data_IF_089099123249
#
_entry.id   IF_089099123249
#
_cell.length_a   1.000
_cell.length_b   1.000
_cell.length_c   1.000
_cell.angle_alpha   90.00
_cell.angle_beta   90.00
_cell.angle_gamma   90.00
#
_symmetry.space_group_name_H-M   'P 1'
#
loop_
_entity.id
_entity.type
_entity.pdbx_description
1 polymer ?
#
# COMPACT_ATOMS: atom_id res chain seq x y z
N UNK A 1 -19.54 25.01 -44.29
CA UNK A 1 -18.92 25.25 -42.96
C UNK A 1 -18.70 24.08 -41.89
N UNK A 2 -18.10 23.96 -41.59
CA UNK A 2 -17.83 22.45 -41.17
C UNK A 2 -18.16 21.80 -39.53
N UNK A 3 -19.44 21.64 -39.05
CA UNK A 3 -19.22 20.91 -38.09
C UNK A 3 -19.07 19.02 -37.62
N UNK A 4 -17.42 19.35 -36.87
CA UNK A 4 -17.09 18.29 -36.45
C UNK A 4 -17.70 17.91 -35.12
N UNK A 5 -18.48 16.67 -34.95
CA UNK A 5 -18.58 16.18 -33.46
C UNK A 5 -17.24 16.24 -32.34
N UNK A 6 -17.33 16.84 -31.15
CA UNK A 6 -16.41 16.51 -30.39
C UNK A 6 -16.58 14.44 -30.23
N UNK A 7 -15.24 14.57 -29.79
CA UNK A 7 -15.06 12.77 -29.67
C UNK A 7 -14.48 13.29 -28.38
N UNK A 8 -15.30 12.20 -27.26
CA UNK A 8 -14.91 11.50 -26.26
C UNK A 8 -13.78 11.47 -25.66
N UNK A 9 -13.98 11.60 -24.08
CA UNK A 9 -13.19 11.65 -22.87
C UNK A 9 -13.06 10.21 -22.89
N UNK A 10 -12.04 9.42 -22.80
CA UNK A 10 -12.79 7.25 -23.04
C UNK A 10 -11.47 7.08 -22.36
N UNK A 11 -10.34 7.96 -21.66
CA UNK A 11 -9.40 7.66 -21.08
C UNK A 11 -9.15 7.09 -19.10
N UNK A 12 -10.46 7.41 -18.63
CA UNK A 12 -10.42 6.88 -17.18
C UNK A 12 -11.19 5.54 -17.07
N UNK A 13 -11.72 4.78 -18.25
CA UNK A 13 -12.38 3.45 -18.67
C UNK A 13 -10.89 2.27 -18.60
N UNK A 14 -9.96 2.50 -19.16
CA UNK A 14 -9.45 1.82 -18.84
C UNK A 14 -8.71 0.99 -17.69
N UNK A 15 -8.51 1.82 -16.44
CA UNK A 15 -8.05 1.00 -15.02
C UNK A 15 -9.35 0.64 -14.65
N UNK A 16 -10.75 1.04 -14.70
CA UNK A 16 -11.88 0.34 -14.06
C UNK A 16 -12.50 -1.04 -15.02
N UNK A 17 -12.14 -0.76 -16.43
CA UNK A 17 -12.36 -2.33 -16.94
C UNK A 17 -11.70 -3.42 -16.54
N UNK A 18 -10.48 -3.57 -16.22
CA UNK A 18 -9.70 -4.52 -15.72
C UNK A 18 -10.37 -5.40 -15.36
N UNK A 19 -11.31 -5.36 -14.22
CA UNK A 19 -11.60 -6.20 -12.80
C UNK A 19 -13.02 -7.11 -13.50
N UNK A 20 -13.42 -7.01 -14.62
CA UNK A 20 -14.71 -7.87 -14.68
C UNK A 20 -15.23 -9.07 -15.23
N UNK A 21 -13.72 -10.04 -15.54
CA UNK A 21 -13.95 -11.06 -16.21
C UNK A 21 -13.10 -12.21 -15.81
N UNK A 22 -12.83 -13.14 -14.51
CA UNK A 22 -12.19 -14.37 -14.38
C UNK A 22 -12.77 -15.50 -13.85
N UNK A 23 -13.44 -16.03 -14.15
CA UNK A 23 -13.93 -17.34 -12.80
C UNK A 23 -12.72 -18.11 -12.20
N UNK A 24 -12.55 -17.96 -10.63
CA UNK A 24 -11.78 -18.69 -9.64
C UNK A 24 -11.79 -18.21 -9.03
N UNK A 25 -11.42 -17.65 -7.69
CA UNK A 25 -11.50 -17.64 -6.19
C UNK A 25 -10.09 -16.92 -5.95
N UNK A 26 -10.17 -15.67 -6.74
CA UNK A 26 -9.54 -14.58 -5.68
C UNK A 26 -10.18 -13.39 -5.84
N UNK A 27 -10.40 -12.60 -4.14
CA UNK A 27 -11.57 -11.53 -3.93
C UNK A 27 -10.66 -10.53 -4.75
N UNK A 28 -11.25 -9.61 -5.76
CA UNK A 28 -10.98 -8.11 -6.54
C UNK A 28 -9.56 -7.60 -6.05
N UNK A 29 -10.19 -7.87 -4.50
CA UNK A 29 -8.62 -6.82 -3.78
C UNK A 29 -7.07 -7.82 -4.07
N UNK A 30 -7.28 -9.67 -3.94
CA UNK A 30 -6.34 -10.08 -3.81
C UNK A 30 -5.89 -9.93 -5.28
N UNK A 31 -6.60 -9.56 -6.65
CA UNK A 31 -6.37 -9.15 -7.95
C UNK A 31 -5.73 -7.75 -8.17
N UNK A 32 -6.09 -7.06 -7.23
CA UNK A 32 -5.81 -5.61 -7.39
C UNK A 32 -3.93 -5.26 -6.43
N UNK A 33 -4.22 -6.46 -5.34
CA UNK A 33 -2.52 -5.97 -5.13
C UNK A 33 -1.59 -7.27 -5.77
N UNK A 34 -2.13 -8.18 -6.44
CA UNK A 34 -1.18 -8.66 -7.72
C UNK A 34 -0.93 -7.63 -8.61
N UNK A 35 -1.76 -6.72 -9.66
CA UNK A 35 -1.41 -6.10 -10.65
C UNK A 35 -1.17 -4.68 -9.62
N UNK A 36 -0.73 -4.47 -8.80
CA UNK A 36 0.34 -3.69 -7.90
C UNK A 36 1.47 -4.01 -7.79
N UNK A 37 1.75 -5.09 -7.54
CA UNK A 37 2.83 -5.97 -7.75
C UNK A 37 3.90 -6.10 -8.52
N UNK A 38 2.91 -6.22 -10.03
CA UNK A 38 3.30 -6.25 -11.12
C UNK A 38 3.62 -4.97 -11.46
N UNK A 39 3.03 -3.74 -11.23
CA UNK A 39 3.93 -2.36 -11.55
C UNK A 39 4.64 -1.82 -10.82
N UNK A 40 5.02 -2.43 -9.81
CA UNK A 40 6.25 -2.26 -8.96
C UNK A 40 7.29 -2.88 -9.74
N UNK A 41 7.31 -3.91 -9.94
CA UNK A 41 8.01 -4.41 -10.99
C UNK A 41 8.75 -4.08 -12.40
N UNK A 42 7.82 -3.19 -12.45
CA UNK A 42 8.37 -1.97 -13.75
C UNK A 42 8.89 -1.45 -13.22
N UNK A 43 8.66 -0.30 -12.20
CA UNK A 43 8.58 0.92 -12.12
C UNK A 43 9.88 0.91 -10.82
N UNK A 44 9.78 0.32 -9.89
CA UNK A 44 10.92 -0.07 -8.78
C UNK A 44 12.44 0.15 -9.08
N UNK A 45 12.70 -0.29 -10.64
CA UNK A 45 13.90 -0.14 -11.58
C UNK A 45 14.00 1.09 -11.48
N UNK A 46 13.35 1.66 -12.36
CA UNK A 46 13.18 2.95 -12.77
C UNK A 46 13.28 4.47 -11.75
N UNK A 47 12.36 4.15 -10.74
CA UNK A 47 12.75 4.51 -9.56
C UNK A 47 14.14 4.37 -8.70
N UNK A 48 14.40 3.67 -8.60
CA UNK A 48 16.39 3.26 -8.06
C UNK A 48 16.91 3.80 -8.94
N UNK A 49 17.27 4.30 -10.04
CA UNK A 49 18.38 4.79 -10.85
C UNK A 49 17.99 6.33 -10.57
N UNK A 50 16.46 6.93 -10.37
CA UNK A 50 16.00 8.74 -10.05
C UNK A 50 16.91 8.49 -8.86
N UNK A 51 16.82 7.87 -8.09
CA UNK A 51 16.66 8.13 -6.35
C UNK A 51 18.19 7.82 -6.12
N UNK A 52 18.79 7.25 -6.94
CA UNK A 52 20.61 7.86 -6.96
C UNK A 52 21.26 8.82 -7.34
N UNK A 53 20.38 10.19 -7.82
CA UNK A 53 20.66 11.42 -7.96
C UNK A 53 20.39 12.10 -6.54
N UNK A 54 20.19 11.50 -6.04
CA UNK A 54 19.38 12.30 -4.36
C UNK A 54 21.16 12.05 -3.76
N UNK A 55 21.94 13.34 -3.50
CA UNK A 55 23.13 13.48 -2.56
C UNK A 55 22.92 12.17 -1.22
N UNK A 56 21.61 12.56 -0.37
CA UNK A 56 21.38 11.46 1.03
C UNK A 56 20.94 10.09 0.64
N UNK A 57 21.27 9.75 -0.65
CA UNK A 57 21.38 8.48 -1.46
C UNK A 57 21.89 7.68 -2.36
N UNK A 58 23.01 8.26 -2.74
CA UNK A 58 24.14 8.63 -3.84
C UNK A 58 24.69 7.17 -3.65
N UNK A 59 25.17 7.18 -2.06
CA UNK A 59 26.22 5.80 -1.60
C UNK A 59 25.32 4.70 -1.19
N UNK A 60 24.06 4.87 -1.08
CA UNK A 60 23.12 3.66 -0.39
C UNK A 60 23.04 2.69 -1.58
N UNK A 61 23.57 0.88 -1.20
CA UNK A 61 23.23 0.18 -2.06
C UNK A 61 21.87 -0.97 -2.58
N UNK A 62 21.29 1.00 -3.37
CA UNK A 62 19.80 0.42 -3.48
C UNK A 62 19.96 -0.80 -5.12
N UNK A 63 20.72 -1.66 -5.86
CA UNK A 63 20.39 -2.12 -6.55
C UNK A 63 20.53 -3.72 -5.69
N UNK A 64 21.19 -3.33 -4.68
CA UNK A 64 21.70 -4.79 -3.76
C UNK A 64 20.26 -4.97 -2.77
N UNK A 65 19.52 -4.16 -2.12
CA UNK A 65 18.27 -3.87 -2.10
C UNK A 65 17.45 -4.07 -2.52
N UNK A 66 16.80 -3.64 -4.34
CA UNK A 66 16.27 -3.81 -5.51
C UNK A 66 16.27 -4.97 -5.62
N UNK A 67 17.52 -6.44 -5.59
CA UNK A 67 17.87 -7.47 -5.82
C UNK A 67 17.05 -8.50 -4.78
N UNK A 68 17.38 -7.94 -3.60
CA UNK A 68 17.16 -8.59 -2.29
C UNK A 68 15.45 -8.70 -2.11
N UNK A 69 14.70 -7.06 -2.36
CA UNK A 69 13.44 -7.33 -2.43
C UNK A 69 12.89 -8.10 -3.86
N UNK A 70 13.52 -8.07 -4.66
CA UNK A 70 12.90 -9.15 -5.90
C UNK A 70 12.93 -10.18 -5.48
N UNK A 71 13.66 -10.93 -4.78
CA UNK A 71 14.33 -12.68 -4.20
C UNK A 71 13.20 -12.41 -3.35
N UNK A 72 12.86 -11.64 -2.37
CA UNK A 72 11.39 -11.90 -1.20
C UNK A 72 10.17 -12.28 -1.75
N UNK A 73 10.09 -11.56 -2.59
CA UNK A 73 8.82 -11.38 -3.90
C UNK A 73 9.04 -12.16 -4.97
N UNK A 74 10.05 -13.49 -5.13
CA UNK A 74 9.66 -13.63 -6.28
C UNK A 74 8.65 -14.45 -7.13
N UNK A 75 7.77 -15.06 -5.70
CA UNK A 75 6.43 -16.13 -6.01
C UNK A 75 5.63 -14.95 -6.20
N UNK A 76 5.11 -14.31 -5.71
CA UNK A 76 4.50 -12.84 -5.70
C UNK A 76 4.24 -12.19 -6.97
N UNK A 77 5.60 -12.22 -7.05
CA UNK A 77 5.74 -11.50 -8.72
C UNK A 77 5.95 -12.19 -9.81
N UNK A 78 6.04 -13.62 -9.64
CA UNK A 78 5.51 -14.16 -11.03
C UNK A 78 3.61 -14.71 -10.93
N UNK A 79 3.18 -14.62 -10.04
CA UNK A 79 1.65 -14.53 -9.88
C UNK A 79 1.04 -13.30 -10.23
N UNK A 80 1.77 -12.17 -10.00
CA UNK A 80 1.38 -10.99 -11.08
C UNK A 80 1.18 -11.23 -12.09
N UNK A 81 2.64 -11.06 -12.57
CA UNK A 81 2.97 -11.34 -14.25
C UNK A 81 1.72 -12.17 -14.97
N UNK A 82 1.54 -13.37 -14.23
CA UNK A 82 0.34 -14.22 -14.96
C UNK A 82 -0.51 -13.67 -14.76
N UNK A 83 -1.35 -13.13 -13.69
CA UNK A 83 -2.25 -12.50 -13.82
C UNK A 83 -2.59 -11.21 -14.62
N UNK A 84 -1.58 -10.43 -15.04
CA UNK A 84 -1.52 -9.55 -16.05
C UNK A 84 -1.55 -10.08 -17.32
N UNK A 85 -1.10 -10.72 -18.04
CA UNK A 85 -0.51 -11.76 -18.87
C UNK A 85 -1.77 -12.01 -19.31
N UNK A 86 -2.93 -13.30 -18.16
CA UNK A 86 -3.89 -13.16 -18.39
C UNK A 86 -4.96 -12.51 -18.58
N UNK A 87 -4.87 -11.26 -17.92
CA UNK A 87 -6.05 -9.86 -18.02
C UNK A 87 -5.56 -9.23 -19.08
N UNK A 88 -4.60 -9.21 -20.14
CA UNK A 88 -3.76 -8.60 -21.40
C UNK A 88 -5.09 -9.86 -22.30
N UNK A 89 -4.64 -10.75 -22.13
CA UNK A 89 -5.24 -11.76 -23.15
C UNK A 89 -6.66 -11.53 -23.21
N UNK A 90 -7.83 -11.31 -22.11
CA UNK A 90 -8.75 -11.17 -22.51
C UNK A 90 -8.95 -10.21 -22.51
N UNK A 91 -8.30 -9.11 -22.83
CA UNK A 91 -8.96 -7.87 -23.27
C UNK A 91 -8.27 -7.81 -24.70
N UNK A 92 -7.82 -8.73 -25.42
CA UNK A 92 -7.40 -8.79 -26.42
C UNK A 92 -6.18 -7.45 -26.85
N UNK A 93 -5.38 -7.46 -25.65
CA UNK A 93 -4.35 -6.63 -25.93
C UNK A 93 -2.87 -7.39 -25.49
N UNK A 94 -1.95 -6.80 -25.78
CA UNK A 94 -0.52 -7.75 -25.46
C UNK A 94 -0.20 -7.02 -23.79
N UNK A 95 1.02 -7.82 -23.32
CA UNK A 95 1.00 -7.81 -21.58
C UNK A 95 2.39 -6.33 -22.26
N UNK A 96 2.74 -6.38 -23.49
CA UNK A 96 3.73 -5.26 -23.46
C UNK A 96 2.87 -3.88 -23.81
N UNK A 97 1.99 -3.92 -24.14
CA UNK A 97 0.96 -2.98 -24.17
C UNK A 97 0.69 -2.05 -22.91
N UNK A 98 0.74 -3.42 -22.05
CA UNK A 98 0.05 -2.66 -20.43
C UNK A 98 1.14 -2.34 -19.83
N UNK A 99 2.41 -3.12 -20.19
CA UNK A 99 3.34 -2.69 -19.40
C UNK A 99 4.13 -1.08 -19.86
N UNK A 100 4.16 -0.70 -21.20
CA UNK A 100 3.95 0.16 -21.74
C UNK A 100 3.20 1.75 -21.17
N UNK A 101 1.51 1.20 -20.66
CA UNK A 101 1.29 2.15 -20.09
C UNK A 101 0.86 2.46 -18.89
N UNK A 102 1.20 1.50 -17.77
CA UNK A 102 2.06 1.70 -16.60
C UNK A 102 3.19 2.53 -16.88
N UNK A 103 4.22 1.96 -17.63
CA UNK A 103 5.60 3.16 -17.50
C UNK A 103 5.43 4.75 -17.96
N UNK A 104 4.18 4.58 -18.77
CA UNK A 104 3.66 5.79 -19.40
C UNK A 104 3.55 6.89 -18.34
N UNK A 105 1.57 5.99 -17.70
CA UNK A 105 1.82 6.72 -16.71
C UNK A 105 2.31 7.17 -15.36
N UNK A 106 3.53 6.35 -15.13
CA UNK A 106 4.35 7.14 -14.15
C UNK A 106 5.09 7.74 -14.55
N UNK A 107 5.77 8.39 -15.54
CA UNK A 107 6.68 8.89 -16.11
C UNK A 107 5.74 10.07 -16.00
N UNK A 108 4.72 10.68 -16.32
CA UNK A 108 3.85 11.77 -16.35
C UNK A 108 3.55 12.07 -14.67
N UNK A 109 2.99 11.17 -13.86
CA UNK A 109 3.46 11.55 -12.46
C UNK A 109 4.52 11.91 -11.89
N UNK A 110 5.56 11.31 -12.40
CA UNK A 110 7.20 11.48 -12.16
C UNK A 110 7.89 13.04 -12.49
N UNK A 111 7.27 13.31 -13.59
CA UNK A 111 7.78 14.15 -14.35
C UNK A 111 6.59 16.14 -13.46
N UNK A 112 5.60 15.13 -12.89
CA UNK A 112 5.08 16.40 -12.13
C UNK A 112 5.73 16.77 -10.54
N UNK A 113 6.51 15.58 -10.51
CA UNK A 113 7.21 15.58 -8.60
C UNK A 113 8.38 16.30 -8.62
N UNK A 114 8.01 17.65 -7.84
CA UNK A 114 8.92 18.40 -6.96
C UNK A 114 10.00 17.34 -6.12
N UNK A 115 10.69 18.09 -5.84
CA UNK A 115 12.46 17.72 -5.23
C UNK A 115 11.66 17.22 -3.57
N UNK A 116 10.94 17.57 -2.94
CA UNK A 116 10.74 17.12 -1.62
C UNK A 116 9.67 15.74 -2.07
N UNK A 117 9.02 15.80 -2.80
CA UNK A 117 7.84 14.55 -3.25
C UNK A 117 8.73 13.62 -3.88
N UNK A 118 10.32 13.71 -4.64
CA UNK A 118 10.59 13.08 -4.82
C UNK A 118 12.03 12.24 -4.04
N UNK A 119 12.05 13.23 -3.07
CA UNK A 119 13.11 12.77 -1.54
C UNK A 119 12.15 11.49 -0.46
N UNK A 120 10.94 12.23 -0.45
CA UNK A 120 9.40 11.53 0.31
C UNK A 120 9.66 9.88 -0.64
N UNK A 121 9.14 9.94 -1.38
CA UNK A 121 9.19 8.48 -2.36
C UNK A 121 10.69 7.84 -2.44
N UNK A 122 11.51 8.41 -2.26
CA UNK A 122 13.19 7.80 -2.28
C UNK A 122 13.57 7.17 -1.24
N UNK A 123 13.10 8.35 -0.06
CA UNK A 123 12.93 7.16 1.27
C UNK A 123 11.87 6.25 1.11
N UNK A 124 10.54 5.91 0.86
CA UNK A 124 9.45 5.26 1.11
C UNK A 124 10.16 4.12 0.23
N UNK A 125 10.30 4.08 -0.80
CA UNK A 125 11.72 3.19 -1.75
C UNK A 125 12.30 2.09 -1.46
N UNK A 126 13.22 2.67 -0.15
CA UNK A 126 13.69 2.26 0.27
C UNK A 126 13.64 1.37 1.30
N UNK A 127 13.11 1.79 2.25
CA UNK A 127 12.40 0.92 3.37
C UNK A 127 11.66 -0.13 2.48
N UNK A 128 10.61 -0.08 1.51
CA UNK A 128 10.06 -1.29 0.75
C UNK A 128 11.24 -2.32 0.78
N UNK A 129 12.09 -1.61 -0.12
CA UNK A 129 13.31 -2.62 -0.86
C UNK A 129 13.99 -3.18 0.07
N UNK A 130 14.16 -2.90 1.26
CA UNK A 130 14.74 -3.61 2.86
C UNK A 130 13.66 -4.57 3.03
N UNK A 131 12.46 -4.24 2.84
CA UNK A 131 11.41 -4.88 3.86
C UNK A 131 10.68 -4.46 5.32
N UNK A 132 11.19 -3.29 5.65
CA UNK A 132 10.98 -2.51 6.55
C UNK A 132 9.70 -1.98 6.26
N UNK A 133 9.07 -1.32 7.46
CA UNK A 133 8.22 -0.77 7.29
C UNK A 133 8.65 0.87 7.53
N UNK A 134 7.50 1.28 6.34
CA UNK A 134 7.95 3.05 6.55
C UNK A 134 7.53 3.94 8.28
N UNK A 135 7.56 3.53 8.69
CA UNK A 135 7.31 3.90 9.89
C UNK A 135 7.79 2.65 11.25
N UNK A 136 8.91 3.35 12.02
CA UNK A 136 9.15 2.45 12.76
C UNK A 136 8.13 1.33 13.67
N UNK A 137 7.84 0.32 13.61
CA UNK A 137 6.87 -1.07 14.11
C UNK A 137 7.58 -1.35 15.42
N UNK A 138 6.83 -2.06 16.37
CA UNK A 138 7.26 -2.95 17.44
C UNK A 138 5.56 -3.89 17.81
N UNK A 139 5.69 -5.38 17.78
CA UNK A 139 4.43 -6.05 18.33
C UNK A 139 3.83 -6.37 16.86
N UNK A 140 4.13 -5.85 16.09
CA UNK A 140 3.49 -6.26 14.49
C UNK A 140 4.10 -7.61 14.20
N UNK A 141 2.54 -8.58 13.98
CA UNK A 141 2.96 -9.72 13.96
C UNK A 141 2.30 -10.07 11.80
N UNK A 142 1.67 -8.63 11.43
CA UNK A 142 1.15 -8.99 9.86
C UNK A 142 2.86 -9.23 8.79
N UNK A 143 2.11 -10.08 7.70
CA UNK A 143 2.50 -9.75 6.55
C UNK A 143 3.20 -8.27 5.88
N UNK A 144 4.07 -8.39 4.79
CA UNK A 144 4.49 -6.70 4.56
C UNK A 144 3.20 -6.38 3.90
N UNK A 145 2.42 -7.15 3.22
CA UNK A 145 1.44 -6.49 2.20
C UNK A 145 0.36 -5.79 2.93
N UNK A 146 0.06 -6.59 3.99
CA UNK A 146 -1.31 -6.63 4.87
C UNK A 146 -0.83 -5.30 6.32
N UNK A 147 0.35 -5.66 6.35
CA UNK A 147 1.13 -4.58 7.35
C UNK A 147 1.03 -2.82 6.23
N UNK A 148 1.40 -2.88 4.92
CA UNK A 148 1.32 -1.49 4.30
C UNK A 148 -0.28 -1.40 3.54
N UNK A 149 -0.84 -1.52 4.04
CA UNK A 149 -2.47 -1.46 3.44
C UNK A 149 -3.16 -0.98 5.03
N UNK A 150 -3.05 -1.97 6.05
CA UNK A 150 -3.43 -1.05 7.01
C UNK A 150 -2.48 -0.23 7.68
N UNK A 151 -1.24 0.39 7.17
CA UNK A 151 -0.84 1.89 7.54
C UNK A 151 -1.21 2.56 6.14
N UNK A 152 -1.43 2.25 5.27
CA UNK A 152 -2.02 3.43 4.40
C UNK A 152 -3.37 3.64 4.83
N UNK A 153 -4.09 2.79 5.10
CA UNK A 153 -5.02 3.54 5.86
C UNK A 153 -4.83 4.30 7.17
N UNK A 154 -4.27 3.88 8.21
CA UNK A 154 -4.44 4.19 9.44
C UNK A 154 -3.98 5.90 9.34
N UNK A 155 -2.43 6.00 8.85
CA UNK A 155 -1.73 7.15 8.96
C UNK A 155 -2.33 8.78 8.76
N UNK A 156 -3.13 8.22 7.25
CA UNK A 156 -3.79 9.76 7.47
C UNK A 156 -5.37 9.55 8.13
N UNK A 157 -5.84 8.99 8.71
CA UNK A 157 -6.82 8.84 10.38
C UNK A 157 -6.01 9.32 11.30
N UNK A 158 -5.15 8.65 11.53
CA UNK A 158 -3.69 8.98 12.79
C UNK A 158 -3.01 10.82 12.77
N UNK A 159 -2.79 11.32 11.69
CA UNK A 159 -2.47 12.23 11.43
C UNK A 159 -3.29 13.65 11.44
N UNK A 160 -4.60 13.34 11.25
CA UNK A 160 -5.58 13.96 10.97
C UNK A 160 -6.40 14.40 12.53
N UNK A 161 -6.19 13.12 13.55
CA UNK A 161 -6.98 13.29 15.01
C UNK A 161 -5.91 13.72 15.87
N UNK A 162 -4.57 13.42 15.49
CA UNK A 162 -3.44 13.97 16.24
C UNK A 162 -2.85 15.00 16.22
N UNK A 163 -3.65 16.13 14.96
CA UNK A 163 -2.99 16.88 13.94
C UNK A 163 -1.65 16.78 14.12
N UNK A 164 -0.78 15.58 13.32
CA UNK A 164 0.77 15.19 13.40
C UNK A 164 0.59 14.87 11.78
N UNK A 165 1.46 15.86 11.21
CA UNK A 165 2.37 15.83 10.00
C UNK A 165 2.93 14.00 9.94
N UNK A 166 3.85 14.43 11.03
CA UNK A 166 4.71 13.02 11.13
C UNK A 166 4.34 11.92 12.31
N UNK A 167 4.01 11.13 12.20
CA UNK A 167 3.87 10.01 12.94
C UNK A 167 5.57 9.53 13.39
N UNK A 168 5.63 9.35 14.19
CA UNK A 168 7.09 8.90 14.64
C UNK A 168 7.18 7.23 14.78
N UNK A 169 6.55 6.56 15.50
CA UNK A 169 6.47 5.32 15.58
C UNK A 169 5.22 4.38 16.30
N UNK A 170 5.36 3.34 15.40
CA UNK A 170 3.48 2.58 16.16
C UNK A 170 4.28 1.48 17.12
N UNK A 171 3.18 1.37 18.02
CA UNK A 171 3.34 0.09 19.07
C UNK A 171 2.00 -0.91 18.37
N UNK A 172 2.24 -2.34 18.23
CA UNK A 172 1.12 -3.15 18.08
C UNK A 172 0.71 -3.75 19.05
N UNK A 173 -0.45 -3.80 20.06
CA UNK A 173 -0.80 -5.15 21.23
C UNK A 173 -2.05 -5.95 20.99
N UNK A 174 -2.47 -6.90 21.51
CA UNK A 174 -3.41 -7.41 21.18
C UNK A 174 -4.55 -6.66 21.83
N UNK A 175 -5.89 -6.71 21.39
CA UNK A 175 -6.97 -5.45 22.10
C UNK A 175 -7.30 -6.88 23.38
N UNK A 176 -8.35 -6.50 24.57
CA UNK A 176 -8.58 -7.02 24.91
C UNK A 176 -10.07 -7.33 24.30
N UNK A 177 -10.62 -8.55 24.74
CA UNK A 177 -11.83 -8.78 24.60
C UNK A 177 -12.80 -7.81 24.15
N UNK A 178 -13.72 -8.17 22.94
CA UNK A 178 -14.47 -6.95 22.58
C UNK A 178 -16.19 -7.41 24.05
N UNK A 179 -16.15 -8.58 24.41
CA UNK A 179 -17.07 -8.29 25.27
C UNK A 179 -16.80 -7.70 26.52
N UNK A 180 -15.70 -7.59 26.78
CA UNK A 180 -15.36 -6.63 27.79
C UNK A 180 -15.09 -5.23 27.71
N UNK A 181 -15.46 -4.51 26.61
CA UNK A 181 -15.45 -3.24 26.16
C UNK A 181 -16.59 -2.92 25.76
N UNK A 182 -16.93 -1.72 26.43
CA UNK A 182 -18.28 -0.82 26.13
C UNK A 182 -18.43 -0.31 25.12
N UNK A 183 -16.79 -0.09 24.47
CA UNK A 183 -16.40 0.51 23.26
C UNK A 183 -15.75 0.00 21.98
N UNK A 184 -15.90 -1.60 21.80
CA UNK A 184 -15.35 -2.02 20.73
C UNK A 184 -16.50 -1.73 19.43
N UNK A 185 -15.49 -1.97 18.48
CA UNK A 185 -16.07 -1.88 17.13
C UNK A 185 -17.11 -3.01 16.96
N UNK A 186 -18.48 -2.63 16.02
CA UNK A 186 -19.33 -3.98 15.66
C UNK A 186 -18.26 -4.71 15.40
N UNK A 187 -17.15 -4.30 14.20
CA UNK A 187 -16.63 -5.23 13.54
C UNK A 187 -15.24 -5.94 14.55
N UNK A 188 -14.86 -5.65 15.93
CA UNK A 188 -14.27 -6.09 16.68
C UNK A 188 -15.29 -7.37 17.19
N UNK A 189 -16.57 -7.63 16.78
CA UNK A 189 -17.38 -9.09 17.30
C UNK A 189 -17.16 -9.98 16.67
N UNK A 190 -17.22 -9.39 15.28
CA UNK A 190 -16.82 -10.93 14.06
C UNK A 190 -15.44 -11.35 13.46
N UNK A 191 -14.16 -10.39 14.42
CA UNK A 191 -13.01 -10.38 14.04
C UNK A 191 -12.27 -11.46 14.64
N UNK A 192 -11.41 -12.05 13.83
CA UNK A 192 -10.67 -13.49 14.09
C UNK A 192 -9.40 -13.04 14.92
N UNK A 193 -8.94 -11.92 15.05
CA UNK A 193 -8.22 -11.13 15.96
C UNK A 193 -8.55 -9.76 15.87
N UNK A 194 -8.11 -9.43 17.18
CA UNK A 194 -8.39 -7.60 17.39
C UNK A 194 -6.91 -7.09 17.36
N UNK A 195 -6.39 -6.00 17.74
CA UNK A 195 -5.43 -5.33 18.27
C UNK A 195 -5.29 -3.50 18.43
N UNK A 196 -4.52 -3.25 18.57
CA UNK A 196 -4.70 -1.88 19.28
C UNK A 196 -3.20 -1.51 19.01
N UNK A 197 -3.30 -0.33 17.67
CA UNK A 197 -1.88 0.40 17.18
C UNK A 197 -1.74 1.16 17.59
N UNK A 198 -1.00 1.81 18.85
CA UNK A 198 -0.78 2.92 19.26
C UNK A 198 0.28 3.67 18.23
N UNK A 199 -0.29 5.03 17.80
CA UNK A 199 0.41 5.62 16.89
C UNK A 199 1.38 6.80 17.73
N UNK A 200 2.23 6.42 17.60
CA UNK A 200 2.95 8.09 18.76
C UNK A 200 3.85 9.16 17.69
N UNK A 201 3.44 10.29 18.04
CA UNK A 201 3.90 11.55 16.88
C UNK A 201 3.70 12.91 17.46
N UNK A 202 4.60 13.85 17.55
CA UNK A 202 4.02 15.09 17.69
C UNK A 202 3.52 15.33 19.21
N UNK A 203 4.30 14.81 20.40
CA UNK A 203 3.92 14.61 21.70
C UNK A 203 2.66 14.14 22.06
N UNK A 204 2.07 13.32 21.24
CA UNK A 204 0.60 12.51 21.57
C UNK A 204 0.43 11.31 20.60
N UNK A 205 -0.28 10.81 21.91
CA UNK A 205 -0.29 9.09 21.10
C UNK A 205 -1.97 8.79 20.68
N UNK A 206 -2.36 8.20 19.70
CA UNK A 206 -3.51 7.41 19.32
C UNK A 206 -3.59 6.11 19.09
N UNK A 207 -4.40 5.43 20.08
CA UNK A 207 -4.27 3.83 20.30
C UNK A 207 -5.87 3.56 18.94
N UNK A 208 -5.71 2.81 18.17
CA UNK A 208 -6.71 2.73 17.07
C UNK A 208 -6.67 1.09 17.19
N UNK A 209 -7.90 0.73 17.64
CA UNK A 209 -8.65 -0.49 17.11
C UNK A 209 -8.42 -0.90 15.96
N UNK A 210 -7.96 -2.21 15.36
CA UNK A 210 -7.86 -3.19 14.24
C UNK A 210 -8.32 -4.15 14.32
N UNK A 211 -9.42 -4.35 13.73
CA UNK A 211 -10.58 -6.02 13.45
C UNK A 211 -9.87 -6.32 12.27
N UNK A 212 -8.99 -7.30 13.09
CA UNK A 212 -8.56 -8.61 11.33
C UNK A 212 -9.35 -9.98 11.54
N UNK A 213 -9.68 -9.77 10.00
CA UNK A 213 -10.29 -11.28 9.32
C UNK A 213 -8.96 -12.25 8.66
N UNK A 214 -8.99 -13.10 8.20
CA UNK A 214 -8.26 -14.47 8.51
C UNK A 214 -9.18 -15.42 7.23
N UNK A 215 -9.64 -14.92 6.38
CA UNK A 215 -10.86 -15.64 4.95
C UNK A 215 -9.95 -16.63 4.65
N UNK A 216 -10.19 -18.07 4.35
CA UNK A 216 -9.10 -19.42 3.94
C UNK A 216 -8.86 -18.66 2.14
N UNK A 217 -7.64 -18.89 1.85
CA UNK A 217 -7.15 -18.64 0.22
C UNK A 217 -7.60 -17.01 0.12
N UNK A 218 -7.82 -15.94 0.61
CA UNK A 218 -8.01 -14.83 0.82
C UNK A 218 -6.66 -14.06 1.35
N UNK A 219 -6.03 -12.60 1.14
CA UNK A 219 -5.56 -11.50 1.81
C UNK A 219 -6.22 -11.64 3.23
N UNK A 220 -5.53 -11.28 4.43
CA UNK A 220 -6.36 -11.06 5.13
C UNK A 220 -7.03 -9.82 5.02
N UNK A 221 -8.48 -9.31 5.70
CA UNK A 221 -9.15 -7.92 5.61
C UNK A 221 -9.01 -7.35 6.98
N UNK A 222 -9.51 -6.43 6.91
CA UNK A 222 -9.48 -5.24 8.32
C UNK A 222 -10.33 -4.47 8.23
N UNK A 223 -10.62 -3.65 9.46
CA UNK A 223 -11.22 -2.60 9.63
C UNK A 223 -10.75 -1.72 10.93
N UNK A 224 -10.77 -0.40 10.58
CA UNK A 224 -10.21 0.65 12.17
C UNK A 224 -11.71 0.50 13.04
N UNK A 225 -11.98 0.34 13.98
CA UNK A 225 -12.69 0.66 15.08
C UNK A 225 -12.33 2.56 15.26
N UNK A 226 -13.21 2.71 16.23
CA UNK A 226 -13.16 4.19 16.56
C UNK A 226 -11.97 4.51 16.96
N UNK A 227 -11.23 6.10 16.68
CA UNK A 227 -9.56 5.95 16.93
C UNK A 227 -9.64 7.13 18.24
N UNK A 228 -8.81 6.36 19.61
CA UNK A 228 -8.84 6.58 20.55
C UNK A 228 -7.70 7.35 20.92
N UNK A 229 -8.14 8.95 21.41
CA UNK A 229 -6.83 9.51 21.58
C UNK A 229 -6.31 9.63 23.31
N UNK A 230 -5.03 8.85 23.33
CA UNK A 230 -4.72 8.74 24.93
C UNK A 230 -4.62 9.82 25.39
N UNK A 231 -5.31 10.24 26.28
CA UNK A 231 -4.79 11.75 27.14
C UNK A 231 -3.35 11.65 26.97
N UNK A 232 -3.14 13.27 27.19
CA UNK A 232 -2.09 13.65 27.29
C UNK A 232 -1.09 12.92 28.32
N UNK A 233 0.11 12.32 27.75
CA UNK A 233 0.84 11.87 29.03
C UNK A 233 1.50 12.66 30.47
N UNK A 234 0.99 12.67 31.41
CA UNK A 234 1.57 13.44 32.30
C UNK A 234 3.02 12.96 32.30
N UNK A 235 3.75 13.56 32.19
CA UNK A 235 5.46 13.23 32.66
C UNK A 235 5.22 13.03 34.67
#
# INVERSE_FOLDING_TARGET
>A
MSRRPCLRSSTGLLLGLLLAAAPLVASERAQQRLVERHAESLLFPLLVERCKTLPALRDAPLEAELAGWRQRRAVTLAEAAALVENLAATQGLSRADIDAAIRAQSERQQAAADAATLAFTCTRLRATLRGEPYLPMSGNTLDEDTRREVLDALLPVASTLMACENPAAIAVRPAPPAVLRKDASSAAAIADRVELWAVSGCGSTLDVELSLRFPAGEPPSFALGFPRTASAGSR
#
